data_IF_809336144517
#
_entry.id   IF_809336144517
#
_cell.length_a   1.000
_cell.length_b   1.000
_cell.length_c   1.000
_cell.angle_alpha   90.00
_cell.angle_beta   90.00
_cell.angle_gamma   90.00
#
_symmetry.space_group_name_H-M   'P 1'
#
loop_
_entity.id
_entity.type
_entity.pdbx_description
1 polymer ?
#
# COMPACT_ATOMS: atom_id res chain seq x y z
N UNK A 1 -6.00 -4.43 18.82
CA UNK A 1 -5.68 -4.96 17.01
C UNK A 1 -6.12 -3.77 16.24
N UNK A 2 -5.56 -3.62 15.30
CA UNK A 2 -6.17 -2.61 13.93
C UNK A 2 -7.65 -3.49 13.82
N UNK A 3 -8.30 -2.38 13.40
CA UNK A 3 -9.92 -2.87 12.90
C UNK A 3 -10.01 -3.92 11.14
N UNK A 4 -8.74 -3.10 10.69
CA UNK A 4 -8.85 -3.57 9.25
C UNK A 4 -8.09 -5.13 8.86
N UNK A 5 -8.72 -5.79 7.65
CA UNK A 5 -8.01 -7.48 7.74
C UNK A 5 -7.59 -7.20 6.90
N UNK A 6 -6.98 -6.42 5.79
CA UNK A 6 -6.02 -6.47 4.76
C UNK A 6 -5.37 -5.46 5.36
N UNK A 7 -3.81 -5.79 5.35
CA UNK A 7 -2.66 -4.95 5.58
C UNK A 7 -2.38 -3.60 4.65
N UNK A 8 -2.71 -3.82 3.48
CA UNK A 8 -2.74 -2.51 2.60
C UNK A 8 -4.18 -1.52 3.29
N UNK A 9 -5.54 -1.98 3.89
CA UNK A 9 -5.75 -1.75 4.45
C UNK A 9 -5.85 -0.97 5.55
N UNK A 10 -4.59 -1.14 6.47
CA UNK A 10 -4.58 -0.78 7.39
C UNK A 10 -3.23 0.23 7.53
N UNK A 11 -3.70 1.25 7.93
CA UNK A 11 -3.11 2.61 8.07
C UNK A 11 -1.56 2.44 9.27
N UNK A 12 -1.66 1.60 9.99
CA UNK A 12 -0.47 1.41 10.58
C UNK A 12 0.59 0.11 9.84
N UNK A 13 -0.04 -0.62 9.00
CA UNK A 13 1.05 -0.99 7.96
C UNK A 13 1.43 -0.67 7.21
N UNK A 14 0.31 0.34 6.40
CA UNK A 14 0.94 1.58 5.35
C UNK A 14 2.13 2.44 5.60
N UNK A 15 1.96 3.01 7.13
CA UNK A 15 2.93 3.79 7.83
C UNK A 15 3.88 3.36 8.63
N UNK A 16 3.80 2.27 8.96
CA UNK A 16 4.59 1.33 10.28
C UNK A 16 6.09 0.72 9.38
N UNK A 17 5.56 -0.07 8.60
CA UNK A 17 6.50 -1.60 7.92
C UNK A 17 7.34 -0.80 7.32
N UNK A 18 7.26 0.29 6.62
CA UNK A 18 8.05 1.00 5.45
C UNK A 18 9.57 1.02 6.25
N UNK A 19 9.35 1.82 7.58
CA UNK A 19 10.52 2.43 8.39
C UNK A 19 11.43 1.03 8.89
N UNK A 20 10.61 -0.21 9.42
CA UNK A 20 10.64 -1.15 10.53
C UNK A 20 11.61 -1.60 9.19
N UNK A 21 11.40 -2.69 7.50
CA UNK A 21 12.11 -2.98 6.59
C UNK A 21 13.54 -1.83 6.42
N UNK A 22 13.13 -0.66 6.38
CA UNK A 22 14.50 0.60 6.14
C UNK A 22 15.56 0.11 7.04
N UNK A 23 14.93 -0.25 8.54
CA UNK A 23 15.78 -0.57 9.72
C UNK A 23 16.16 -1.75 9.60
N UNK A 24 16.20 -2.85 8.72
CA UNK A 24 16.32 -4.14 8.40
C UNK A 24 15.99 -5.03 9.28
N UNK A 25 14.66 -4.30 9.46
CA UNK A 25 13.89 -5.95 10.17
C UNK A 25 13.11 -6.69 9.44
N UNK A 26 13.01 -7.94 9.37
CA UNK A 26 12.05 -8.61 8.89
C UNK A 26 10.36 -8.68 9.03
N UNK A 27 9.77 -7.75 8.03
CA UNK A 27 8.02 -7.45 8.19
C UNK A 27 7.55 -8.93 7.42
N UNK A 28 6.61 -9.18 8.36
CA UNK A 28 5.60 -10.46 7.86
C UNK A 28 4.05 -10.30 8.14
N UNK A 29 3.09 -9.72 7.31
CA UNK A 29 1.72 -10.23 7.95
C UNK A 29 1.01 -10.95 7.95
N UNK A 30 0.17 -11.30 8.57
CA UNK A 30 -0.58 -12.38 8.80
C UNK A 30 -1.66 -12.26 8.08
N UNK A 31 -2.26 -12.77 6.72
CA UNK A 31 -4.06 -12.78 6.36
C UNK A 31 -4.68 -12.99 6.80
N UNK A 32 -6.23 -13.00 6.87
CA UNK A 32 -7.25 -13.32 7.66
C UNK A 32 -7.41 -14.71 7.66
N UNK A 33 -7.08 -15.31 6.58
CA UNK A 33 -6.66 -17.08 6.10
C UNK A 33 -5.77 -17.25 6.57
N UNK A 34 -4.80 -16.99 7.58
CA UNK A 34 -3.59 -17.28 8.33
C UNK A 34 -2.73 -17.71 7.45
N UNK A 35 -2.91 -17.19 6.13
CA UNK A 35 -1.39 -17.24 5.21
C UNK A 35 -0.64 -16.12 5.92
N UNK A 36 1.01 -15.87 5.22
CA UNK A 36 1.60 -14.78 5.78
C UNK A 36 2.23 -14.35 4.29
N UNK A 37 2.41 -13.30 4.45
CA UNK A 37 2.89 -12.18 2.86
C UNK A 37 3.49 -11.40 3.53
N UNK A 38 5.18 -11.37 2.92
CA UNK A 38 6.44 -10.83 3.54
C UNK A 38 6.28 -9.17 3.11
N UNK A 39 6.88 -8.26 3.46
CA UNK A 39 6.97 -7.13 3.28
C UNK A 39 6.82 -6.50 1.63
N UNK A 40 7.86 -7.43 0.91
CA UNK A 40 7.82 -7.42 -0.50
C UNK A 40 6.81 -7.44 -1.27
N UNK A 41 5.98 -8.85 -0.84
CA UNK A 41 4.85 -9.01 -1.53
C UNK A 41 3.60 -8.08 -1.30
N UNK A 42 3.61 -7.38 -0.19
CA UNK A 42 2.73 -6.56 -0.11
C UNK A 42 3.13 -5.39 -1.30
N UNK A 43 4.15 -5.05 -1.25
CA UNK A 43 4.55 -3.59 -2.26
C UNK A 43 4.38 -3.90 -3.55
N UNK A 44 4.93 -5.32 -4.22
CA UNK A 44 4.12 -5.75 -5.32
C UNK A 44 2.92 -5.55 -5.14
N UNK A 45 1.23 -6.26 -4.47
CA UNK A 45 -0.10 -5.75 -4.52
C UNK A 45 -0.21 -4.38 -4.40
N UNK A 46 0.29 -3.58 -3.86
CA UNK A 46 0.83 -1.99 -3.54
C UNK A 46 1.06 -1.53 -5.08
N UNK A 47 2.25 -1.64 -5.88
CA UNK A 47 2.68 -1.45 -7.12
C UNK A 47 1.52 -1.70 -8.13
N UNK A 48 0.78 -2.84 -8.24
CA UNK A 48 0.11 -3.43 -8.78
C UNK A 48 -1.36 -2.51 -8.86
N UNK A 49 -1.13 -2.08 -7.65
CA UNK A 49 -2.74 -1.43 -7.03
C UNK A 49 -2.81 0.08 -8.13
N UNK A 50 -1.63 0.88 -8.12
CA UNK A 50 -1.53 2.00 -8.78
C UNK A 50 -1.01 1.81 -10.49
N UNK A 51 -0.26 0.75 -10.18
CA UNK A 51 0.66 0.87 -11.38
C UNK A 51 0.30 -0.27 -12.26
N UNK A 52 -0.96 -0.89 -12.93
CA UNK A 52 -0.75 -2.07 -13.33
C UNK A 52 0.06 -1.97 -14.78
N UNK A 53 0.67 -3.66 -14.94
CA UNK A 53 1.29 -3.87 -16.17
C UNK A 53 0.73 -4.05 -17.16
N UNK A 54 -0.56 -2.71 -18.08
CA UNK A 54 -1.10 -2.85 -19.04
C UNK A 54 -0.40 -2.07 -20.21
N UNK A 55 -0.48 -3.03 -21.15
CA UNK A 55 0.44 -2.39 -22.02
C UNK A 55 0.17 -0.56 -22.55
N UNK A 56 -0.95 0.19 -22.34
CA UNK A 56 -1.27 1.08 -22.38
C UNK A 56 -1.09 2.17 -21.33
N UNK A 57 -0.68 1.52 -19.76
CA UNK A 57 -0.12 2.58 -18.93
C UNK A 57 1.33 2.66 -18.81
N UNK A 58 2.10 1.25 -19.51
CA UNK A 58 3.52 1.31 -19.32
C UNK A 58 4.26 2.31 -20.29
N UNK A 59 3.60 3.25 -21.00
CA UNK A 59 3.96 4.37 -21.87
C UNK A 59 4.19 5.63 -21.25
N UNK A 60 3.49 6.13 -20.28
CA UNK A 60 3.96 7.11 -19.09
C UNK A 60 4.54 6.59 -17.95
N UNK A 61 5.20 5.39 -17.34
CA UNK A 61 6.09 5.35 -16.40
C UNK A 61 7.49 5.15 -17.56
N UNK A 62 7.44 4.44 -18.62
CA UNK A 62 8.74 4.59 -19.55
C UNK A 62 9.30 6.24 -19.80
N UNK A 63 8.36 7.09 -19.53
CA UNK A 63 8.89 8.44 -20.02
C UNK A 63 9.34 8.84 -19.02
N UNK A 64 8.79 8.48 -17.94
CA UNK A 64 9.47 9.22 -16.01
C UNK A 64 10.49 8.65 -15.25
N UNK A 65 11.31 7.75 -16.39
CA UNK A 65 12.44 7.51 -15.98
C UNK A 65 12.57 6.53 -14.73
N UNK A 66 12.39 4.91 -15.17
CA UNK A 66 12.35 3.94 -13.93
C UNK A 66 13.32 3.81 -12.62
N UNK A 67 12.82 4.49 -12.05
CA UNK A 67 13.75 3.73 -10.26
C UNK A 67 12.27 3.11 -10.06
N UNK A 68 12.36 2.02 -9.94
CA UNK A 68 11.19 1.56 -9.06
C UNK A 68 11.54 1.98 -7.26
N UNK A 69 12.46 2.49 -6.92
CA UNK A 69 12.17 3.17 -5.24
C UNK A 69 10.89 4.28 -5.77
N UNK A 70 11.56 4.91 -6.76
CA UNK A 70 9.88 6.28 -7.09
C UNK A 70 8.62 5.89 -7.03
N UNK A 71 8.93 4.52 -7.44
CA UNK A 71 7.34 4.28 -7.46
C UNK A 71 6.38 3.75 -7.20
N UNK A 72 6.99 2.85 -5.57
CA UNK A 72 6.72 2.79 -4.57
C UNK A 72 6.55 3.52 -3.55
N UNK A 73 7.31 4.62 -3.38
CA UNK A 73 7.18 5.96 -2.42
C UNK A 73 5.82 6.69 -2.94
N UNK A 74 5.62 6.87 -4.34
CA UNK A 74 4.54 7.09 -4.90
C UNK A 74 3.13 6.09 -4.30
N UNK A 75 3.06 5.33 -4.40
CA UNK A 75 2.16 4.08 -4.07
C UNK A 75 1.89 4.39 -2.70
N UNK A 76 3.09 4.64 -1.79
CA UNK A 76 2.69 4.25 -0.80
C UNK A 76 1.57 5.92 -0.14
N UNK A 77 2.13 7.37 -1.09
CA UNK A 77 1.55 8.46 -0.75
C UNK A 77 0.25 8.36 -1.19
N UNK A 78 -0.30 7.76 -2.49
CA UNK A 78 -1.27 7.17 -2.59
C UNK A 78 -2.87 6.65 -2.22
N UNK A 79 -1.87 5.50 -1.48
CA UNK A 79 -2.07 4.88 -0.41
C UNK A 79 -2.77 5.27 0.78
N UNK A 80 -2.16 6.49 1.27
CA UNK A 80 -2.41 6.84 2.80
C UNK A 80 -3.41 8.45 2.30
N UNK A 81 -3.30 8.76 0.94
CA UNK A 81 -4.39 9.47 0.53
C UNK A 81 -5.95 8.63 0.69
N UNK A 82 -5.83 7.36 0.04
CA UNK A 82 -6.93 6.79 0.17
C UNK A 82 -7.72 6.43 1.18
N UNK A 83 -6.72 5.82 2.31
CA UNK A 83 -6.77 5.53 3.47
C UNK A 83 -7.99 6.70 4.25
N UNK A 84 -6.94 7.80 3.97
CA UNK A 84 -7.15 9.04 4.36
C UNK A 84 -9.40 9.47 4.06
N UNK A 85 -9.24 9.19 3.08
CA UNK A 85 -10.51 10.03 2.54
C UNK A 85 -11.54 8.76 2.89
N UNK A 86 -11.60 7.85 3.01
CA UNK A 86 -12.13 6.16 3.38
C UNK A 86 -12.59 6.46 4.47
N UNK A 87 -11.70 6.74 5.56
CA UNK A 87 -11.37 7.62 7.38
C UNK A 87 -12.85 8.74 7.23
N UNK A 88 -12.69 9.66 5.72
CA UNK A 88 -13.70 10.53 5.76
C UNK A 88 -15.16 10.24 5.59
N UNK A 89 -15.33 9.66 5.06
CA UNK A 89 -16.56 9.00 4.30
C UNK A 89 -17.34 8.54 5.48
N UNK A 90 -16.77 7.40 5.87
CA UNK A 90 -16.97 6.59 7.03
C UNK A 90 -17.52 7.15 7.94
N UNK A 91 -17.00 8.53 8.65
CA UNK A 91 -17.57 9.03 9.57
C UNK A 91 -19.02 10.36 9.25
N UNK A 92 -18.81 10.84 8.02
CA UNK A 92 -19.83 11.43 7.40
C UNK A 92 -21.05 10.54 7.42
N UNK A 93 -21.40 9.09 7.42
CA UNK A 93 -22.26 8.29 7.29
C UNK A 93 -22.88 8.12 8.05
N UNK A 94 -21.78 7.92 9.45
CA UNK A 94 -22.31 7.46 11.12
C UNK A 94 -22.98 8.95 11.30
N UNK A 95 -22.88 10.29 11.24
CA UNK A 95 -23.40 11.25 11.58
C UNK A 95 -24.95 11.47 11.10
N UNK A 96 -25.53 11.01 10.67
CA UNK A 96 -27.09 10.98 9.69
C UNK A 96 -27.84 9.88 10.45
#
# INVERSE_FOLDING_TARGET
MCAEKDPLDCHRSILISPILVSEGYSVVHILPDGKRETHSELEDRLLRLYFPQTPQQNFFHVIEGDNNNNLINLSYALRNKDLMYKSKITKSLKLN
#
